data_IF_734849040663
#
_entry.id   IF_734849040663
#
_cell.length_a   1.000
_cell.length_b   1.000
_cell.length_c   1.000
_cell.angle_alpha   90.00
_cell.angle_beta   90.00
_cell.angle_gamma   90.00
#
_symmetry.space_group_name_H-M   'P 1'
#
loop_
_entity.id
_entity.type
_entity.pdbx_description
1 polymer ?
#
# COMPACT_ATOMS: atom_id res chain seq x y z
N UNK A 1 12.90 -12.10 -6.15
CA UNK A 1 12.40 -11.15 -5.27
C UNK A 1 10.64 -11.15 -5.07
N UNK A 2 10.37 -11.21 -3.67
CA UNK A 2 9.19 -11.06 -3.33
C UNK A 2 8.52 -9.47 -3.55
N UNK A 3 7.30 -9.23 -4.02
CA UNK A 3 6.97 -8.24 -4.06
C UNK A 3 5.29 -8.90 -3.10
N UNK A 4 5.45 -7.68 -1.95
CA UNK A 4 4.28 -6.94 -1.32
C UNK A 4 3.29 -6.48 -1.50
N UNK A 5 1.92 -6.73 -1.78
CA UNK A 5 1.16 -6.15 -2.16
C UNK A 5 -0.37 -5.29 -1.35
N UNK A 6 -0.27 -4.02 -1.20
CA UNK A 6 -1.62 -3.73 0.13
C UNK A 6 -2.69 -3.05 -0.83
N UNK A 7 -3.70 -3.57 0.12
CA UNK A 7 -5.14 -3.83 -0.35
C UNK A 7 -5.50 -1.39 0.02
N UNK A 8 -6.13 -0.98 -1.28
CA UNK A 8 -6.16 0.36 -0.96
C UNK A 8 -7.64 -0.42 -0.54
N UNK A 9 -8.48 0.69 0.28
CA UNK A 9 -10.06 0.82 0.45
C UNK A 9 -10.23 2.40 0.62
N UNK A 10 -11.73 2.14 0.60
CA UNK A 10 -12.81 3.70 0.85
C UNK A 10 -12.97 3.25 2.24
N UNK A 11 -12.19 4.56 2.94
CA UNK A 11 -12.13 5.37 4.46
C UNK A 11 -12.75 4.23 5.48
N UNK A 12 -11.76 3.56 6.40
CA UNK A 12 -12.24 3.20 8.13
C UNK A 12 -11.19 3.09 8.45
N UNK A 13 -11.03 3.80 9.81
CA UNK A 13 -9.28 4.70 10.44
C UNK A 13 -9.13 4.61 11.06
N UNK A 14 -7.41 3.91 10.86
CA UNK A 14 -6.50 3.37 11.92
C UNK A 14 -5.07 3.22 11.52
N UNK A 15 -4.95 2.46 10.39
CA UNK A 15 -3.73 2.54 9.75
C UNK A 15 -3.90 2.79 8.19
N UNK A 16 -4.41 3.65 7.47
CA UNK A 16 -4.55 4.21 6.11
C UNK A 16 -3.44 5.21 6.20
N UNK A 17 -2.55 5.15 5.22
CA UNK A 17 -2.33 6.33 4.13
C UNK A 17 -2.61 7.00 3.00
N UNK A 18 -3.25 8.30 3.06
CA UNK A 18 -3.38 8.69 1.55
C UNK A 18 -1.95 9.02 1.05
N UNK A 19 -2.42 8.61 -0.39
CA UNK A 19 -2.15 8.57 -1.33
C UNK A 19 -1.90 9.77 -2.47
N UNK A 20 -1.30 10.15 -3.06
CA UNK A 20 -1.61 11.37 -4.20
C UNK A 20 -1.68 10.24 -5.81
N UNK A 21 -3.32 10.14 -5.39
CA UNK A 21 -4.00 9.48 -6.58
C UNK A 21 -3.77 9.89 -7.91
N UNK A 22 -3.87 10.79 -8.03
CA UNK A 22 -3.96 11.57 -9.50
C UNK A 22 -2.39 10.94 -9.89
N UNK A 23 -1.60 11.02 -9.29
CA UNK A 23 -0.17 10.93 -9.77
C UNK A 23 -0.33 9.29 -10.13
N UNK A 24 -0.89 8.73 -8.98
CA UNK A 24 -1.05 7.29 -9.00
C UNK A 24 -2.12 6.72 -10.34
N UNK A 25 -2.61 7.81 -10.78
CA UNK A 25 -3.57 7.43 -12.15
C UNK A 25 -4.68 6.39 -11.36
N UNK A 26 -4.78 6.65 -10.44
CA UNK A 26 -6.03 6.03 -9.38
C UNK A 26 -7.38 7.17 -10.29
N UNK A 27 -8.84 6.83 -10.29
CA UNK A 27 -9.80 7.44 -10.84
C UNK A 27 -10.25 8.07 -9.65
N UNK A 28 -9.99 7.71 -8.33
CA UNK A 28 -10.27 8.55 -7.37
C UNK A 28 -9.53 8.56 -6.07
N UNK A 29 -9.66 9.44 -5.15
CA UNK A 29 -9.08 9.73 -3.83
C UNK A 29 -9.14 8.40 -3.04
N UNK A 30 -7.63 7.60 -2.60
CA UNK A 30 -7.91 6.27 -2.31
C UNK A 30 -6.37 6.63 -1.29
N UNK A 31 -6.85 5.16 -0.66
CA UNK A 31 -5.62 5.35 1.13
C UNK A 31 -5.61 3.42 0.33
N UNK A 32 -4.55 3.33 1.01
CA UNK A 32 -3.29 2.11 1.44
C UNK A 32 -3.55 1.68 3.04
N UNK A 33 -3.66 0.53 2.92
CA UNK A 33 -4.56 0.05 4.44
C UNK A 33 -3.10 -1.22 4.90
N UNK A 34 -2.04 -0.78 5.71
CA UNK A 34 -1.01 -1.24 6.17
C UNK A 34 -0.93 -2.34 6.88
N UNK A 35 -1.86 -2.65 8.07
CA UNK A 35 -2.63 -3.86 8.64
C UNK A 35 -2.87 -4.78 7.62
N UNK A 36 -3.48 -4.44 6.35
CA UNK A 36 -3.75 -5.77 5.09
C UNK A 36 -2.72 -6.05 4.23
N UNK A 37 -1.78 -6.61 4.52
CA UNK A 37 -1.07 -7.33 3.55
C UNK A 37 -1.05 -8.36 3.14
N UNK A 38 -0.84 -8.49 1.75
CA UNK A 38 -0.84 -10.23 0.85
C UNK A 38 0.59 -10.52 0.36
N UNK A 39 0.92 -11.12 0.20
CA UNK A 39 1.90 -11.41 -1.06
C UNK A 39 0.87 -12.32 -2.09
N UNK A 40 1.55 -11.83 -3.30
CA UNK A 40 1.17 -12.22 -4.32
C UNK A 40 2.00 -12.67 -5.58
N UNK A 41 1.82 -14.13 -6.51
CA UNK A 41 2.84 -14.19 -7.96
C UNK A 41 2.19 -12.66 -8.49
N UNK A 42 3.32 -12.53 -9.34
CA UNK A 42 3.26 -11.95 -10.63
C UNK A 42 2.13 -12.43 -11.61
N UNK A 43 1.91 -13.59 -11.45
CA UNK A 43 0.63 -13.48 -12.71
C UNK A 43 -0.59 -13.29 -11.98
N UNK A 44 -0.84 -12.95 -10.15
CA UNK A 44 -1.75 -12.47 -9.91
C UNK A 44 -2.26 -11.31 -10.69
N UNK A 45 -1.73 -10.56 -11.56
CA UNK A 45 -1.93 -9.23 -12.10
C UNK A 45 -2.28 -8.80 -12.95
N UNK A 46 -3.76 -8.38 -12.95
CA UNK A 46 -3.94 -8.35 -14.68
C UNK A 46 -4.09 -7.38 -15.53
N UNK A 47 -3.39 -6.57 -15.19
CA UNK A 47 -2.51 -4.96 -15.41
C UNK A 47 -2.43 -4.28 -14.61
N UNK A 48 -1.50 -3.37 -14.88
CA UNK A 48 -0.63 -2.13 -14.36
C UNK A 48 -1.80 -0.35 -14.35
N UNK A 49 -2.00 0.13 -13.49
CA UNK A 49 -2.78 1.19 -13.66
C UNK A 49 -1.78 2.51 -13.45
N UNK A 50 -1.19 2.52 -12.66
CA UNK A 50 0.00 3.30 -12.34
C UNK A 50 1.28 3.15 -11.28
N UNK A 51 1.97 4.32 -11.53
CA UNK A 51 3.13 4.17 -10.02
C UNK A 51 2.70 4.99 -9.23
N UNK A 52 3.48 4.85 -7.78
CA UNK A 52 2.95 5.50 -7.06
C UNK A 52 4.12 6.41 -6.82
N UNK A 53 3.88 7.80 -6.52
CA UNK A 53 5.13 8.58 -6.07
C UNK A 53 6.08 7.99 -4.85
N UNK A 54 7.71 8.27 -5.12
CA UNK A 54 8.34 7.59 -4.14
C UNK A 54 8.60 7.50 -2.56
N UNK A 55 7.78 8.71 -2.35
CA UNK A 55 7.52 9.57 -1.44
C UNK A 55 6.38 8.82 -0.53
N UNK A 56 5.13 8.39 -1.30
CA UNK A 56 4.41 7.87 -0.96
C UNK A 56 4.91 5.95 -0.64
N UNK A 57 5.38 5.37 -1.60
CA UNK A 57 6.04 4.36 -1.34
C UNK A 57 6.98 4.13 -0.17
N UNK A 58 7.77 5.46 -0.05
CA UNK A 58 8.73 5.63 1.28
C UNK A 58 8.08 5.19 2.63
N UNK A 59 6.75 6.57 3.01
CA UNK A 59 5.58 6.32 3.97
C UNK A 59 5.29 5.00 4.20
N UNK A 60 4.52 4.31 2.90
CA UNK A 60 3.95 3.25 3.11
C UNK A 60 4.84 2.18 3.67
N UNK A 61 6.29 1.73 3.12
CA UNK A 61 7.17 1.12 4.01
C UNK A 61 7.27 1.42 5.34
N UNK A 62 7.92 2.94 5.61
CA UNK A 62 7.97 3.14 7.01
C UNK A 62 6.75 2.70 8.44
N UNK A 63 5.79 2.43 7.63
CA UNK A 63 4.15 2.41 8.31
C UNK A 63 4.05 1.11 8.59
N UNK A 64 4.93 0.35 7.17
CA UNK A 64 4.42 -1.12 7.32
C UNK A 64 5.49 -1.68 8.34
N UNK A 65 6.91 -1.52 8.61
CA UNK A 65 8.26 -1.59 9.88
C UNK A 65 7.58 -1.13 10.59
N UNK A 66 6.76 0.06 11.30
CA UNK A 66 6.29 0.66 12.23
C UNK A 66 4.70 -1.11 12.57
N UNK A 67 4.44 -0.53 11.85
CA UNK A 67 3.08 -2.04 12.48
C UNK A 67 3.60 -3.24 12.51
N UNK A 68 5.09 -3.56 11.82
CA UNK A 68 5.54 -5.39 12.57
C UNK A 68 6.09 -5.15 13.59
N UNK A 69 6.86 -4.27 14.07
CA UNK A 69 7.29 -3.69 15.36
C UNK A 69 6.24 -4.00 16.32
N UNK A 70 5.09 -3.03 16.09
CA UNK A 70 4.43 -2.78 16.64
C UNK A 70 3.79 -4.10 17.36
N UNK A 71 3.78 -5.27 17.06
CA UNK A 71 3.02 -6.35 16.78
C UNK A 71 3.73 -7.38 16.42
N UNK A 72 5.25 -7.39 17.17
CA UNK A 72 6.16 -8.39 17.31
C UNK A 72 6.66 -9.12 16.58
N UNK A 73 6.62 -9.06 15.12
CA UNK A 73 7.07 -9.74 14.33
C UNK A 73 8.24 -9.58 13.92
N UNK A 74 9.23 -8.51 14.38
CA UNK A 74 10.24 -8.07 14.24
C UNK A 74 10.64 -7.58 14.65
#
# INVERSE_FOLDING_TARGET
>A
MVKYALKIFKKNLQLMLDISWEEAKLKLASTARVSKVTLLTKDSFIFKIGSLHQDDLKRVEDMYKKFLKDNGAV
#
